data_IF_596552986374
#
_entry.id   IF_596552986374
#
_cell.length_a   1.000
_cell.length_b   1.000
_cell.length_c   1.000
_cell.angle_alpha   90.00
_cell.angle_beta   90.00
_cell.angle_gamma   90.00
#
_symmetry.space_group_name_H-M   'P 1'
#
loop_
_entity.id
_entity.type
_entity.pdbx_description
1 polymer ?
#
# COMPACT_ATOMS: atom_id res chain seq x y z
N UNK A 1 18.11 2.71 2.77
CA UNK A 1 17.12 2.38 4.05
C UNK A 1 17.00 3.78 4.53
N UNK A 2 15.78 4.07 4.90
CA UNK A 2 15.65 5.37 5.31
C UNK A 2 15.62 4.90 7.41
N UNK A 3 16.06 6.24 7.65
CA UNK A 3 15.82 6.50 9.02
C UNK A 3 14.01 6.60 9.62
N UNK A 4 13.85 5.69 10.41
CA UNK A 4 12.37 5.54 11.60
C UNK A 4 11.48 6.74 11.35
N UNK A 5 11.99 8.17 11.85
CA UNK A 5 11.52 9.21 11.48
C UNK A 5 11.10 9.65 10.35
N UNK A 6 12.20 9.32 9.19
CA UNK A 6 11.72 10.03 7.81
C UNK A 6 10.36 8.88 7.11
N UNK A 7 11.11 7.91 7.71
CA UNK A 7 9.54 6.86 7.74
C UNK A 7 8.34 7.00 8.04
N UNK A 8 8.17 7.86 9.56
CA UNK A 8 7.18 8.40 10.26
C UNK A 8 6.49 9.32 9.02
N UNK A 9 7.02 10.29 8.87
CA UNK A 9 6.79 11.91 8.10
C UNK A 9 6.20 11.11 6.49
N UNK A 10 6.69 10.20 6.15
CA UNK A 10 6.06 9.62 5.08
C UNK A 10 4.53 8.95 5.14
N UNK A 11 4.82 8.24 6.26
CA UNK A 11 3.82 6.98 6.44
C UNK A 11 2.16 8.41 7.20
N UNK A 12 2.88 9.61 7.73
CA UNK A 12 1.61 10.54 8.12
C UNK A 12 1.26 11.24 6.92
N UNK A 13 2.27 11.96 5.90
CA UNK A 13 1.95 12.21 4.36
C UNK A 13 0.58 11.42 3.76
N UNK A 14 0.95 10.22 3.56
CA UNK A 14 0.23 9.18 2.75
C UNK A 14 -1.28 8.88 3.86
N UNK A 15 -1.35 8.94 4.80
CA UNK A 15 -1.86 8.56 5.66
C UNK A 15 -2.88 9.82 5.75
N UNK A 16 -2.67 10.99 5.58
CA UNK A 16 -3.55 12.41 5.40
C UNK A 16 -4.31 12.19 3.94
N UNK A 17 -3.66 11.76 2.74
CA UNK A 17 -4.01 11.35 1.52
C UNK A 17 -5.01 10.15 0.97
N UNK A 18 -4.38 9.30 1.58
CA UNK A 18 -5.11 7.68 1.55
C UNK A 18 -5.82 7.30 2.55
N UNK A 19 -7.08 7.83 2.89
CA UNK A 19 -7.89 7.27 4.18
C UNK A 19 -8.65 6.32 3.28
N UNK A 20 -9.13 6.72 2.26
CA UNK A 20 -9.85 5.34 1.87
C UNK A 20 -10.00 5.05 0.63
N UNK A 21 -10.41 3.76 -0.09
CA UNK A 21 -10.02 3.08 -1.68
C UNK A 21 -11.75 2.51 -1.63
N UNK A 22 -12.30 3.07 -2.53
CA UNK A 22 -13.87 2.29 -2.80
C UNK A 22 -14.62 2.90 -1.32
N UNK A 23 -15.13 1.60 -1.15
CA UNK A 23 -15.71 1.05 0.49
C UNK A 23 -14.83 1.31 1.47
N UNK A 24 -13.42 0.63 0.95
CA UNK A 24 -12.58 0.65 2.20
C UNK A 24 -11.97 1.63 2.58
N UNK A 25 -11.75 1.31 3.93
CA UNK A 25 -10.64 2.22 5.05
C UNK A 25 -9.49 1.80 4.48
N UNK A 26 -8.31 3.19 4.89
CA UNK A 26 -6.83 2.34 4.52
C UNK A 26 -6.70 3.02 5.66
N UNK A 27 -5.63 2.19 6.08
CA UNK A 27 -4.82 2.16 7.84
C UNK A 27 -3.26 2.14 7.29
N UNK A 28 -2.53 3.50 7.46
CA UNK A 28 -1.52 3.24 7.37
C UNK A 28 -0.19 3.61 8.94
N UNK A 29 0.40 2.94 9.28
CA UNK A 29 1.43 2.82 10.19
C UNK A 29 2.74 2.81 9.99
N UNK A 30 3.60 3.60 10.78
CA UNK A 30 5.29 3.18 10.47
C UNK A 30 5.02 2.54 11.44
N UNK A 31 6.45 1.61 11.29
CA UNK A 31 7.36 0.46 12.49
C UNK A 31 8.98 0.74 12.51
N UNK A 32 9.21 -0.08 12.45
CA UNK A 32 11.02 0.61 12.87
C UNK A 32 11.28 0.43 11.49
N UNK A 33 12.47 1.50 11.32
CA UNK A 33 13.60 1.96 10.05
C UNK A 33 12.30 2.44 8.74
N UNK A 34 12.63 1.49 7.33
CA UNK A 34 11.87 1.63 6.29
C UNK A 34 10.25 0.59 6.94
N UNK A 35 10.57 -0.02 7.86
CA UNK A 35 8.84 -0.60 7.59
C UNK A 35 7.74 0.22 8.25
N UNK A 36 6.77 -0.53 7.29
CA UNK A 36 5.58 0.34 7.55
C UNK A 36 4.43 -1.14 7.28
N UNK A 37 3.17 -0.70 7.98
CA UNK A 37 1.92 -1.29 7.34
C UNK A 37 0.72 -0.93 6.99
N UNK A 38 0.10 -1.04 6.13
CA UNK A 38 -1.23 -0.69 5.38
C UNK A 38 -2.15 -1.93 5.95
N UNK A 39 -3.23 -1.25 6.63
CA UNK A 39 -3.85 -2.05 6.81
C UNK A 39 -5.62 -1.74 6.34
N UNK A 40 -5.97 -2.64 5.11
CA UNK A 40 -7.30 -2.24 4.64
C UNK A 40 -8.59 -2.85 5.34
N UNK A 41 -9.24 -1.88 6.03
CA UNK A 41 -10.26 -2.49 6.73
C UNK A 41 -11.87 -2.09 6.04
N UNK A 42 -12.92 -2.93 5.52
CA UNK A 42 -14.16 -2.93 4.98
C UNK A 42 -14.58 -4.50 4.95
N UNK A 43 -15.80 -4.33 4.06
CA UNK A 43 -16.56 -6.14 4.02
C UNK A 43 -15.70 -6.30 2.51
N UNK A 44 -16.07 -7.52 2.68
CA UNK A 44 -15.84 -8.35 1.14
C UNK A 44 -14.49 -8.18 0.65
N UNK A 45 -13.65 -8.56 1.74
CA UNK A 45 -11.95 -8.41 1.51
C UNK A 45 -11.72 -9.98 1.87
N UNK A 46 -10.30 -10.22 0.67
CA UNK A 46 -9.90 -11.56 0.90
C UNK A 46 -8.07 -12.02 0.40
N UNK A 47 -7.67 -12.39 1.52
CA UNK A 47 -6.51 -12.93 1.74
C UNK A 47 -5.90 -13.54 0.25
N UNK A 48 -6.62 -14.37 -0.87
CA UNK A 48 -6.80 -14.77 -1.49
C UNK A 48 -6.16 -13.69 -2.75
N UNK A 49 -5.07 -13.14 -2.60
CA UNK A 49 -4.26 -12.58 -3.65
C UNK A 49 -2.72 -12.39 -3.38
N UNK A 50 -2.06 -11.96 -5.06
CA UNK A 50 -0.95 -12.24 -5.07
C UNK A 50 -0.01 -11.35 -4.79
N UNK A 51 1.30 -11.47 -3.90
CA UNK A 51 1.82 -10.22 -3.78
C UNK A 51 2.69 -9.48 -4.62
N UNK A 52 2.50 -8.36 -4.37
CA UNK A 52 3.01 -6.77 -5.35
C UNK A 52 5.04 -6.87 -4.78
N UNK A 53 5.64 -7.58 -3.75
CA UNK A 53 7.05 -7.36 -4.12
C UNK A 53 7.82 -8.38 -5.10
N UNK A 54 8.26 -7.83 -5.93
CA UNK A 54 9.33 -8.59 -6.56
C UNK A 54 10.33 -9.22 -6.04
N UNK A 55 10.54 -8.80 -4.71
CA UNK A 55 12.09 -9.82 -4.16
C UNK A 55 13.21 -9.52 -4.70
N UNK A 56 13.15 -8.54 -5.84
CA UNK A 56 14.44 -7.75 -6.15
C UNK A 56 14.40 -6.42 -6.44
N UNK A 57 15.36 -5.74 -5.97
CA UNK A 57 15.63 -4.35 -6.17
C UNK A 57 15.86 -3.93 -7.78
N UNK A 58 15.16 -2.93 -7.97
CA UNK A 58 15.34 -1.98 -8.74
C UNK A 58 14.06 -2.59 -10.05
N UNK A 59 12.82 -3.82 -9.55
CA UNK A 59 11.94 -4.00 -10.45
C UNK A 59 10.84 -2.89 -10.06
N UNK A 60 9.86 -2.92 -10.81
CA UNK A 60 8.50 -2.42 -10.35
C UNK A 60 7.89 -3.43 -9.60
N UNK A 61 7.76 -2.79 -8.38
CA UNK A 61 5.91 -3.47 -7.77
C UNK A 61 5.38 -4.22 -9.18
N UNK A 62 4.76 -5.47 -8.38
CA UNK A 62 4.42 -6.46 -9.28
C UNK A 62 2.42 -5.99 -9.65
N UNK A 63 1.86 -6.26 -10.45
CA UNK A 63 0.59 -5.68 -10.16
C UNK A 63 -0.20 -7.44 -9.42
N UNK A 64 -0.91 -6.70 -8.24
CA UNK A 64 -1.73 -7.44 -7.49
C UNK A 64 -2.52 -8.47 -8.46
N UNK A 65 -2.68 -9.61 -8.42
CA UNK A 65 -3.75 -10.25 -9.30
C UNK A 65 -4.32 -11.13 -8.05
N UNK A 66 -5.77 -11.27 -8.15
CA UNK A 66 -6.72 -12.14 -7.49
C UNK A 66 -6.34 -13.77 -7.85
N UNK A 67 -6.42 -14.75 -6.32
CA UNK A 67 -5.87 -16.12 -6.64
C UNK A 67 -7.47 -17.09 -6.90
N UNK A 68 -8.97 -16.32 -6.84
CA UNK A 68 -9.81 -16.84 -6.51
C UNK A 68 -10.97 -15.33 -7.06
N UNK A 69 -12.58 -15.85 -7.09
CA UNK A 69 -13.26 -14.49 -7.53
C UNK A 69 -13.37 -13.80 -6.08
N UNK A 70 -13.26 -13.93 -4.87
CA UNK A 70 -13.14 -13.20 -3.79
C UNK A 70 -12.12 -12.19 -4.02
N UNK A 71 -11.31 -12.47 -4.35
CA UNK A 71 -9.42 -11.95 -4.14
C UNK A 71 -10.26 -10.64 -5.26
N UNK A 72 -10.85 -10.53 -5.90
CA UNK A 72 -10.40 -9.34 -7.30
C UNK A 72 -10.88 -7.84 -6.46
N UNK A 73 -11.47 -7.98 -5.66
CA UNK A 73 -12.06 -6.69 -5.12
C UNK A 73 -10.58 -6.17 -4.47
N UNK A 74 -9.86 -6.94 -3.13
CA UNK A 74 -8.77 -6.80 -3.06
C UNK A 74 -7.77 -6.59 -3.71
N UNK A 75 -7.21 -7.23 -4.75
CA UNK A 75 -6.57 -6.89 -5.79
C UNK A 75 -6.58 -5.69 -6.51
N UNK A 76 -7.78 -5.05 -6.66
CA UNK A 76 -7.83 -4.17 -7.06
C UNK A 76 -7.85 -2.96 -6.03
N UNK A 77 -7.87 -2.87 -4.62
CA UNK A 77 -7.45 -2.27 -3.52
C UNK A 77 -6.04 -1.88 -3.58
N UNK A 78 -5.67 -2.84 -3.31
CA UNK A 78 -3.80 -2.94 -3.32
C UNK A 78 -3.23 -2.87 -4.94
N UNK A 79 -3.98 -3.00 -5.85
CA UNK A 79 -3.10 -2.05 -6.84
C UNK A 79 -3.59 -0.34 -6.75
N UNK A 80 -4.46 -0.06 -6.41
CA UNK A 80 -5.19 1.23 -6.90
C UNK A 80 -3.86 2.02 -5.61
N UNK A 81 -4.35 1.35 -3.97
CA UNK A 81 -2.87 1.71 -3.23
C UNK A 81 -2.25 1.95 -3.64
N UNK A 82 -1.10 1.14 -4.45
CA UNK A 82 0.21 0.87 -4.77
C UNK A 82 0.27 2.07 -6.20
N UNK A 83 -0.58 1.98 -6.81
CA UNK A 83 -0.32 3.16 -7.92
C UNK A 83 -0.61 4.57 -7.33
N UNK A 84 -1.53 5.03 -6.28
CA UNK A 84 -1.78 6.17 -5.40
C UNK A 84 -0.06 6.35 -4.78
N UNK A 85 -0.06 5.12 -3.89
CA UNK A 85 0.88 5.92 -3.51
C UNK A 85 2.35 6.24 -3.92
N UNK A 86 2.57 5.27 -4.88
CA UNK A 86 3.69 5.59 -6.25
C UNK A 86 3.42 7.29 -6.80
N UNK A 87 2.50 7.68 -6.84
CA UNK A 87 1.86 9.00 -7.34
C UNK A 87 2.64 9.85 -6.47
N UNK A 88 1.67 10.32 -5.67
CA UNK A 88 1.82 10.71 -4.57
C UNK A 88 3.82 10.74 -3.89
N UNK A 89 4.22 9.77 -3.75
CA UNK A 89 5.88 9.81 -3.52
C UNK A 89 6.63 10.47 -4.54
N UNK A 90 6.54 10.24 -5.80
CA UNK A 90 7.16 10.96 -6.98
C UNK A 90 7.32 12.47 -6.78
N UNK A 91 6.12 12.85 -6.47
CA UNK A 91 6.20 14.85 -5.95
C UNK A 91 6.39 14.90 -4.82
N UNK A 92 6.64 13.73 -3.50
CA UNK A 92 7.19 13.82 -2.06
C UNK A 92 8.96 14.24 -2.16
N UNK A 93 9.05 15.92 -2.22
CA UNK A 93 10.39 15.78 -1.51
C UNK A 93 10.57 16.20 -0.39
N UNK A 94 11.33 15.75 0.06
CA UNK A 94 12.09 15.54 2.00
C UNK A 94 12.12 17.37 2.10
#
# INVERSE_FOLDING_TARGET
>A
RIPTEKNQEICEFLSSRIKRIEDVEVIIRSGKEHRFVVVFRGDDLSDGVKDTDPQQVGLKPRVSASLDSRGEKTARIVNTFVETASSLLKDYTP
#
